data_IF_812191439492
#
_entry.id   IF_812191439492
#
_cell.length_a   1.000
_cell.length_b   1.000
_cell.length_c   1.000
_cell.angle_alpha   90.00
_cell.angle_beta   90.00
_cell.angle_gamma   90.00
#
_symmetry.space_group_name_H-M   'P 1'
#
loop_
_entity.id
_entity.type
_entity.pdbx_description
1 polymer ?
#
# COMPACT_ATOMS: atom_id res chain seq x y z
N UNK A 1 -8.17 5.16 -6.64
CA UNK A 1 -7.24 5.86 -6.36
C UNK A 1 -7.35 6.43 -5.36
N UNK A 2 -6.10 6.12 -4.55
CA UNK A 2 -6.78 6.99 -3.47
C UNK A 2 -6.24 8.14 -2.89
N UNK A 3 -6.42 9.07 -2.70
CA UNK A 3 -6.46 10.50 -2.34
C UNK A 3 -4.55 11.06 -2.35
N UNK A 4 -4.10 10.48 -1.58
CA UNK A 4 -2.80 10.53 -1.39
C UNK A 4 -1.83 10.71 -2.52
N UNK A 5 -2.43 9.65 -3.41
CA UNK A 5 -1.82 9.37 -4.73
C UNK A 5 -2.29 10.38 -5.88
N UNK A 6 -3.80 11.13 -6.05
CA UNK A 6 -4.46 11.94 -6.78
C UNK A 6 -3.77 12.88 -6.46
N UNK A 7 -3.20 13.39 -5.67
CA UNK A 7 -3.14 14.41 -5.17
C UNK A 7 -1.67 15.00 -4.95
N UNK A 8 -0.78 13.80 -4.67
CA UNK A 8 0.53 14.07 -4.90
C UNK A 8 0.91 14.45 -3.28
N UNK A 9 0.12 14.63 -2.04
CA UNK A 9 0.35 15.10 -0.87
C UNK A 9 1.16 14.89 0.09
N UNK A 10 1.57 13.13 -0.44
CA UNK A 10 2.22 12.56 0.57
C UNK A 10 3.07 11.67 0.15
N UNK A 11 3.85 11.16 1.01
CA UNK A 11 4.64 10.00 0.64
C UNK A 11 3.60 8.29 0.46
N UNK A 12 3.90 7.76 -0.97
CA UNK A 12 2.95 6.49 -0.84
C UNK A 12 3.41 5.43 0.37
N UNK A 13 2.61 4.70 0.32
CA UNK A 13 2.41 4.16 1.85
C UNK A 13 1.75 2.73 1.24
N UNK A 14 2.12 1.79 2.28
CA UNK A 14 1.46 0.79 1.89
C UNK A 14 -0.31 0.74 2.15
N UNK A 15 -0.76 1.78 2.90
CA UNK A 15 -1.96 2.12 3.04
C UNK A 15 -2.86 2.58 1.69
N UNK A 16 -2.06 2.80 1.01
CA UNK A 16 -2.95 3.12 -0.63
C UNK A 16 -3.28 1.74 -0.95
N UNK A 17 -2.81 0.89 -0.59
CA UNK A 17 -3.71 -0.60 -0.83
C UNK A 17 -4.62 -0.96 -0.12
N UNK A 18 -5.00 -0.71 0.83
CA UNK A 18 -6.19 -0.53 1.96
C UNK A 18 -6.88 0.22 1.55
N UNK A 19 -7.23 1.16 1.10
CA UNK A 19 -7.89 2.39 0.38
C UNK A 19 -8.10 1.53 -0.54
N UNK A 20 -7.49 0.91 -1.74
CA UNK A 20 -7.80 0.11 -2.77
C UNK A 20 -9.13 -0.84 -2.59
N UNK A 21 -8.45 -1.64 -1.96
CA UNK A 21 -8.93 -2.76 -1.17
C UNK A 21 -10.51 -2.22 -1.21
N UNK A 22 -10.67 -1.05 0.13
CA UNK A 22 -12.07 -1.40 0.12
C UNK A 22 -12.71 -0.97 -1.02
N UNK A 23 -12.30 0.16 -1.94
CA UNK A 23 -12.98 0.89 -3.13
C UNK A 23 -13.56 -0.69 -3.78
N UNK A 24 -12.33 -1.84 -3.79
CA UNK A 24 -13.11 -3.09 -4.65
C UNK A 24 -14.07 -3.61 -4.01
N UNK A 25 -14.20 -3.93 -2.58
CA UNK A 25 -15.12 -3.82 -1.88
C UNK A 25 -16.28 -3.43 -2.13
N UNK A 26 -16.05 -2.20 -2.27
CA UNK A 26 -17.42 -1.35 -2.15
C UNK A 26 -17.71 -1.17 -4.03
N UNK A 27 -17.38 -1.57 -4.77
CA UNK A 27 -17.56 -1.92 -6.07
C UNK A 27 -18.34 -2.84 -6.08
N UNK A 28 -17.68 -4.32 -5.30
CA UNK A 28 -18.08 -5.91 -5.47
C UNK A 28 -19.65 -5.91 -4.73
N UNK A 29 -19.90 -5.05 -3.54
CA UNK A 29 -20.86 -4.92 -2.93
C UNK A 29 -21.82 -3.82 -3.30
N UNK A 30 -21.70 -3.05 -4.51
CA UNK A 30 -22.43 -2.27 -4.83
C UNK A 30 -22.69 -1.17 -4.09
N UNK A 31 -21.99 -0.90 -2.71
CA UNK A 31 -21.93 -0.15 -1.70
C UNK A 31 -21.43 1.53 -2.32
N UNK A 32 -22.31 2.20 -1.93
CA UNK A 32 -22.00 4.00 -1.99
C UNK A 32 -22.73 4.27 -3.35
N UNK A 33 -22.65 3.06 -4.58
CA UNK A 33 -22.28 3.98 -5.56
C UNK A 33 -21.58 3.46 -6.39
N UNK A 34 -20.51 2.93 -6.02
CA UNK A 34 -18.92 3.03 -7.03
C UNK A 34 -18.85 2.12 -7.61
N UNK A 35 -19.75 1.27 -7.94
CA UNK A 35 -20.36 0.51 -9.43
C UNK A 35 -20.56 0.83 -10.56
N UNK A 36 -20.99 2.25 -10.46
CA UNK A 36 -21.91 3.23 -11.45
C UNK A 36 -20.15 3.26 -12.82
N UNK A 37 -20.65 2.33 -13.50
CA UNK A 37 -19.62 3.19 -14.75
C UNK A 37 -19.59 4.90 -15.44
N UNK A 38 -20.38 5.16 -15.19
CA UNK A 38 -20.36 6.58 -15.24
C UNK A 38 -19.76 7.16 -14.43
N UNK A 39 -18.87 6.75 -13.09
CA UNK A 39 -17.58 8.01 -12.38
C UNK A 39 -16.72 7.64 -13.24
N UNK A 40 -16.52 8.96 -13.67
CA UNK A 40 -16.08 9.52 -14.17
C UNK A 40 -15.00 10.82 -13.43
N UNK A 41 -15.69 11.61 -13.02
CA UNK A 41 -14.52 12.32 -12.21
C UNK A 41 -14.25 11.58 -10.64
N UNK A 42 -13.20 11.87 -10.15
CA UNK A 42 -12.32 11.52 -8.92
C UNK A 42 -12.80 12.49 -7.61
N UNK A 43 -13.96 13.96 -8.24
CA UNK A 43 -14.28 14.62 -6.76
C UNK A 43 -15.57 13.78 -6.70
N UNK A 44 -16.14 12.88 -7.64
CA UNK A 44 -17.25 12.51 -7.14
C UNK A 44 -17.42 10.98 -6.07
N UNK A 45 -15.68 10.26 -6.41
CA UNK A 45 -15.39 8.76 -6.04
C UNK A 45 -15.52 9.08 -4.81
N UNK A 46 -15.15 10.18 -3.69
CA UNK A 46 -14.88 10.81 -2.16
C UNK A 46 -16.47 10.65 -1.71
N UNK A 47 -17.06 11.79 -2.10
CA UNK A 47 -18.79 11.01 -1.56
C UNK A 47 -19.18 10.01 -1.89
N UNK A 48 -19.28 9.30 -2.63
CA UNK A 48 -19.58 7.51 -3.16
C UNK A 48 -18.45 7.00 -1.73
N UNK A 49 -17.32 7.01 -1.59
CA UNK A 49 -16.41 6.20 -0.48
C UNK A 49 -16.96 6.56 0.65
N UNK A 50 -17.43 7.64 1.16
CA UNK A 50 -18.01 8.16 2.30
C UNK A 50 -19.26 6.93 2.52
N UNK A 51 -20.26 7.13 1.78
CA UNK A 51 -21.16 6.43 1.48
C UNK A 51 -20.82 5.15 1.20
N UNK A 52 -20.37 4.57 0.87
CA UNK A 52 -19.76 3.29 0.80
C UNK A 52 -19.24 2.85 2.63
N UNK A 53 -18.37 3.61 3.25
CA UNK A 53 -17.91 3.52 4.78
C UNK A 53 -19.16 3.77 5.70
N UNK A 54 -20.45 4.41 5.37
CA UNK A 54 -21.60 4.20 6.13
C UNK A 54 -22.06 2.94 6.34
N UNK A 55 -22.13 2.07 5.12
CA UNK A 55 -22.69 1.01 4.71
C UNK A 55 -22.15 -0.04 5.61
N UNK A 56 -20.76 0.24 5.40
CA UNK A 56 -19.80 -0.85 5.82
C UNK A 56 -18.70 -0.15 6.97
N UNK A 57 -19.79 -0.20 8.22
CA UNK A 57 -19.15 0.25 8.91
C UNK A 57 -17.76 -0.24 9.76
N UNK A 58 -18.10 -1.56 9.97
CA UNK A 58 -16.74 -2.30 10.35
C UNK A 58 -15.26 -1.78 9.59
N UNK A 59 -15.81 -1.54 8.02
CA UNK A 59 -14.25 -1.45 7.15
C UNK A 59 -13.94 0.14 6.90
N UNK A 60 -15.08 0.93 7.84
CA UNK A 60 -15.23 2.63 7.55
C UNK A 60 -13.24 3.12 8.10
N UNK A 61 -12.62 2.51 8.84
CA UNK A 61 -11.31 2.46 9.05
C UNK A 61 -10.08 2.52 7.91
N UNK A 62 -10.80 1.78 7.01
CA UNK A 62 -10.08 1.29 5.06
C UNK A 62 -10.49 2.85 4.47
N UNK A 63 -11.36 3.71 4.72
CA UNK A 63 -11.78 4.42 3.62
C UNK A 63 -11.09 6.02 4.36
N UNK A 64 -10.52 6.10 5.19
CA UNK A 64 -10.00 7.35 6.19
C UNK A 64 -8.89 8.05 4.76
N UNK A 65 -9.33 9.24 4.56
CA UNK A 65 -9.01 10.24 3.20
C UNK A 65 -7.50 10.61 3.81
N UNK A 66 -7.61 11.20 5.02
CA UNK A 66 -5.92 10.70 5.79
C UNK A 66 -5.32 9.47 5.93
N UNK A 67 -4.21 9.44 5.45
CA UNK A 67 -3.62 7.94 5.53
C UNK A 67 -3.04 8.04 7.14
N UNK A 68 -2.48 8.86 8.07
CA UNK A 68 -2.59 8.81 9.48
C UNK A 68 -3.33 8.27 10.58
N UNK A 69 -4.63 8.38 10.09
CA UNK A 69 -6.00 7.87 10.43
C UNK A 69 -6.87 6.68 9.65
N UNK A 70 -5.49 6.82 8.90
CA UNK A 70 -6.13 5.30 8.07
C UNK A 70 -5.38 3.88 8.52
N UNK A 71 -6.34 3.13 8.54
CA UNK A 71 -5.83 1.70 9.38
C UNK A 71 -5.12 0.90 8.24
N UNK A 72 -3.99 0.70 9.07
CA UNK A 72 -3.53 -0.85 8.30
C UNK A 72 -3.94 -1.61 8.12
N UNK A 73 -3.49 -2.63 6.95
CA UNK A 73 -3.76 -4.18 7.06
C UNK A 73 -3.84 -4.80 8.40
N UNK A 74 -2.80 -5.24 8.64
CA UNK A 74 -2.52 -5.46 10.46
C UNK A 74 -3.84 -5.40 11.26
N UNK A 75 -3.79 -3.92 11.86
CA UNK A 75 -4.97 -3.41 12.24
C UNK A 75 -6.05 -3.63 11.77
N UNK A 76 -6.36 -3.49 10.78
CA UNK A 76 -8.11 -3.94 10.01
C UNK A 76 -8.16 -6.30 10.10
N UNK A 77 -7.20 -6.84 9.92
CA UNK A 77 -7.12 -8.32 10.26
C UNK A 77 -7.53 -8.19 12.13
N UNK A 78 -6.77 -7.11 12.93
CA UNK A 78 -6.95 -7.68 14.54
C UNK A 78 -8.27 -7.12 14.64
N UNK A 79 -8.94 -6.24 13.93
CA UNK A 79 -10.55 -5.45 14.14
C UNK A 79 -11.20 -6.39 13.61
N UNK A 80 -10.91 -7.02 12.56
CA UNK A 80 -12.50 -8.02 12.10
C UNK A 80 -12.23 -9.23 11.89
N UNK A 81 -11.09 -9.76 12.01
CA UNK A 81 -10.79 -11.80 12.07
C UNK A 81 -10.27 -11.97 13.37
N UNK A 82 -10.10 -11.33 14.52
CA UNK A 82 -9.19 -10.93 15.90
C UNK A 82 -7.52 -11.55 15.56
N UNK A 83 -7.14 -10.98 14.35
CA UNK A 83 -6.04 -11.20 14.22
C UNK A 83 -5.36 -12.34 13.16
N UNK A 84 -6.61 -12.84 12.83
CA UNK A 84 -6.13 -14.23 12.28
C UNK A 84 -5.95 -13.71 10.49
N UNK A 85 -4.59 -14.56 10.06
CA UNK A 85 -4.06 -14.17 8.95
C UNK A 85 -2.60 -12.97 9.35
N UNK A 86 -2.50 -12.38 10.24
CA UNK A 86 -1.33 -11.66 10.87
C UNK A 86 -0.19 -12.79 10.31
N UNK A 87 1.16 -12.01 9.52
CA UNK A 87 2.34 -12.57 10.19
C UNK A 87 2.90 -11.84 11.26
N UNK A 88 2.77 -10.66 10.91
CA UNK A 88 3.89 -9.71 11.80
C UNK A 88 2.34 -10.26 13.46
N UNK A 89 3.51 -10.33 14.64
CA UNK A 89 2.78 -10.94 16.45
C UNK A 89 1.92 -9.55 16.47
N UNK A 90 0.83 -9.63 17.34
CA UNK A 90 -0.01 -8.86 17.37
C UNK A 90 -0.03 -8.00 18.28
N UNK A 91 0.83 -8.25 19.28
CA UNK A 91 1.48 -7.22 20.00
C UNK A 91 2.96 -5.79 19.62
N UNK A 92 2.72 -6.36 18.20
CA UNK A 92 3.29 -5.42 17.72
C UNK A 92 2.24 -4.97 16.52
N UNK A 93 1.77 -4.77 16.32
CA UNK A 93 0.03 -4.39 16.21
C UNK A 93 0.21 -2.78 16.62
N UNK A 94 0.03 -1.87 16.37
CA UNK A 94 -0.18 -0.30 16.76
C UNK A 94 -1.37 -0.48 17.04
N UNK A 95 -2.57 0.35 17.98
CA UNK A 95 -3.54 0.60 18.44
C UNK A 95 -4.17 0.68 17.29
N UNK A 96 -5.81 1.23 16.89
CA UNK A 96 -6.38 1.89 15.59
C UNK A 96 -6.00 3.11 16.00
N UNK A 97 -5.95 4.04 14.79
CA UNK A 97 -5.95 5.12 14.94
C UNK A 97 -7.33 6.05 15.16
N UNK A 98 -7.32 6.77 16.01
CA UNK A 98 -8.93 7.31 16.64
C UNK A 98 -9.11 8.82 15.52
N UNK A 99 -9.62 9.06 15.00
CA UNK A 99 -9.69 10.65 14.22
C UNK A 99 -9.55 11.79 14.73
N UNK A 100 -10.55 11.43 16.13
CA UNK A 100 -10.73 12.20 17.28
C UNK A 100 -9.20 12.76 17.94
N UNK A 101 -8.57 11.82 18.22
CA UNK A 101 -6.98 12.21 19.13
C UNK A 101 -5.96 12.91 18.18
N UNK A 102 -6.26 13.00 17.00
CA UNK A 102 -5.41 13.88 16.03
C UNK A 102 -5.94 15.30 16.14
N UNK A 103 -7.20 15.53 16.16
CA UNK A 103 -7.84 17.16 16.41
C UNK A 103 -7.29 17.30 18.15
N UNK A 104 -7.09 16.33 18.79
CA UNK A 104 -6.76 16.96 20.35
C UNK A 104 -5.33 17.66 20.44
N UNK A 105 -4.69 17.43 19.31
CA UNK A 105 -2.93 17.94 19.47
C UNK A 105 -2.67 19.67 19.28
N UNK A 106 -2.83 20.08 20.67
CA UNK A 106 -2.53 21.76 20.47
C UNK A 106 -0.91 21.04 19.60
N UNK A 107 -0.18 22.16 18.36
CA UNK A 107 0.54 22.19 17.77
C UNK A 107 1.72 22.79 19.27
N UNK A 108 2.26 22.26 19.72
CA UNK A 108 3.30 22.70 20.96
C UNK A 108 4.41 21.88 20.99
N UNK A 109 4.87 21.89 20.08
CA UNK A 109 6.20 21.57 19.67
C UNK A 109 7.26 22.19 18.74
N UNK A 110 7.12 23.18 18.36
CA UNK A 110 8.27 23.99 17.72
C UNK A 110 8.46 25.28 18.46
N UNK A 111 10.01 25.22 18.74
CA UNK A 111 10.98 26.16 19.24
C UNK A 111 11.00 26.09 21.06
N UNK A 112 11.77 25.09 21.10
CA UNK A 112 13.12 25.64 21.69
C UNK A 112 14.20 25.72 21.53
N UNK A 113 14.26 27.20 21.22
CA UNK A 113 15.83 27.41 20.60
C UNK A 113 17.05 27.48 22.14
N UNK A 114 18.29 26.99 22.27
CA UNK A 114 19.05 26.76 23.29
C UNK A 114 20.00 28.07 23.83
N UNK A 115 19.65 28.51 24.66
CA UNK A 115 20.25 29.94 25.19
C UNK A 115 21.47 29.34 25.57
N UNK A 116 22.90 29.96 25.41
CA UNK A 116 24.21 30.17 25.46
C UNK A 116 24.69 30.42 26.64
N UNK A 117 24.61 29.54 27.49
CA UNK A 117 26.16 30.05 28.37
C UNK A 117 26.13 28.91 29.26
N UNK A 118 27.22 28.26 29.10
CA UNK A 118 27.79 27.42 30.43
C UNK A 118 29.43 26.90 30.12
N UNK A 119 30.41 27.59 30.90
CA UNK A 119 32.01 27.48 30.96
C UNK A 119 32.28 26.40 30.75
N UNK A 120 33.31 25.23 30.09
CA UNK A 120 34.44 23.99 30.46
C UNK A 120 34.38 23.51 31.55
N UNK A 121 34.60 21.81 31.83
CA UNK A 121 36.10 21.87 30.80
C UNK A 121 36.11 20.32 30.28
N UNK A 122 37.17 20.74 28.87
CA UNK A 122 37.21 19.44 28.25
C UNK A 122 37.50 17.70 28.78
N UNK A 123 37.06 16.72 28.31
CA UNK A 123 37.50 15.59 28.79
C UNK A 123 38.33 15.41 27.98
N UNK A 124 39.83 14.72 27.77
CA UNK A 124 40.85 14.34 27.21
C UNK A 124 40.40 12.95 26.29
N UNK A 125 40.57 13.04 24.71
CA UNK A 125 40.22 12.61 24.24
C UNK A 125 41.65 11.83 23.84
N UNK A 126 42.02 9.95 24.16
CA UNK A 126 42.89 9.56 23.86
C UNK A 126 42.35 8.51 22.86
N UNK A 127 43.16 8.90 21.85
CA UNK A 127 43.54 8.00 20.61
C UNK A 127 43.82 6.67 21.00
N UNK A 128 43.16 5.47 20.56
CA UNK A 128 44.50 3.94 20.58
C UNK A 128 43.94 3.84 18.65
N UNK A 129 44.98 3.21 18.18
CA UNK A 129 45.58 3.42 16.54
C UNK A 129 44.71 2.85 16.33
N UNK A 130 44.84 3.04 14.73
CA UNK A 130 43.99 2.27 13.56
C UNK A 130 44.25 0.35 13.55
N UNK A 131 42.95 0.02 13.51
CA UNK A 131 43.01 -1.60 13.20
C UNK A 131 42.16 -1.51 12.10
N UNK A 132 43.05 -1.84 11.18
CA UNK A 132 43.35 -2.09 9.41
C UNK A 132 42.20 -3.65 9.43
N UNK A 133 41.04 -3.43 9.59
CA UNK A 133 40.35 -4.65 9.21
C UNK A 133 39.80 -4.85 7.67
N UNK A 134 41.15 -5.35 7.24
CA UNK A 134 40.97 -5.70 5.85
C UNK A 134 41.74 -7.52 6.42
N UNK A 135 40.64 -8.44 6.47
CA UNK A 135 40.58 -9.45 6.24
C UNK A 135 39.44 -10.12 6.18
N UNK A 136 38.85 -11.39 5.24
CA UNK A 136 37.80 -12.24 5.64
C UNK A 136 36.80 -12.16 5.49
N UNK A 137 35.63 -12.67 4.70
CA UNK A 137 35.87 -13.46 4.11
C UNK A 137 34.54 -13.62 3.02
N UNK A 138 34.90 -14.00 1.33
CA UNK A 138 34.07 -14.47 0.35
C UNK A 138 33.22 -15.63 0.78
N UNK A 139 32.14 -15.61 0.49
CA UNK A 139 30.89 -16.41 0.44
C UNK A 139 29.19 -16.24 0.21
N UNK A 140 29.31 -16.58 -1.46
CA UNK A 140 28.13 -15.56 -1.78
C UNK A 140 28.51 -14.83 -2.84
N UNK A 141 29.48 -15.02 -3.82
CA UNK A 141 29.41 -14.25 -5.36
C UNK A 141 27.67 -15.32 -5.94
N UNK A 142 27.29 -14.58 -6.67
CA UNK A 142 26.21 -14.60 -7.66
C UNK A 142 27.13 -15.57 -8.82
N UNK A 143 26.79 -16.99 -9.20
CA UNK A 143 27.23 -17.98 -10.59
C UNK A 143 26.51 -17.02 -11.43
N UNK A 144 27.96 -16.23 -12.16
CA UNK A 144 27.83 -16.13 -13.77
C UNK A 144 27.31 -17.40 -14.43
N UNK A 145 26.23 -17.29 -14.87
CA UNK A 145 25.47 -18.56 -15.73
C UNK A 145 26.33 -18.12 -17.47
N UNK A 146 27.15 -19.17 -18.09
CA UNK A 146 27.88 -19.22 -19.05
C UNK A 146 26.52 -18.67 -20.03
N UNK A 147 27.00 -17.75 -20.80
CA UNK A 147 26.04 -17.87 -22.34
C UNK A 147 27.16 -18.89 -23.24
N UNK A 148 25.80 -19.98 -23.32
CA UNK A 148 26.24 -20.58 -24.45
C UNK A 148 24.88 -20.16 -25.73
N UNK A 149 25.63 -19.87 -26.87
CA UNK A 149 24.77 -20.43 -28.29
C UNK A 149 24.89 -21.42 -28.50
N UNK A 150 23.26 -21.85 -28.35
CA UNK A 150 22.81 -22.63 -29.79
C UNK A 150 21.63 -23.32 -29.07
N UNK A 151 20.56 -22.44 -29.56
CA UNK A 151 19.09 -23.18 -29.63
C UNK A 151 18.24 -22.80 -30.94
N UNK A 152 17.88 -23.71 -31.87
CA UNK A 152 17.52 -23.14 -33.19
C UNK A 152 16.04 -22.67 -33.23
N UNK A 153 16.29 -21.39 -34.38
CA UNK A 153 15.17 -20.33 -34.48
C UNK A 153 14.20 -21.20 -34.75
N UNK A 154 12.82 -21.02 -33.83
CA UNK A 154 11.44 -21.11 -33.68
C UNK A 154 10.96 -20.08 -34.74
N UNK A 155 10.96 -20.21 -36.01
CA UNK A 155 10.64 -19.31 -36.67
C UNK A 155 8.49 -19.47 -36.30
N UNK A 156 8.04 -18.36 -35.87
CA UNK A 156 6.63 -17.96 -35.47
C UNK A 156 6.12 -17.86 -36.83
N UNK A 157 5.73 -18.19 -37.88
CA UNK A 157 4.68 -18.27 -38.70
C UNK A 157 3.49 -17.71 -38.76
N UNK A 158 3.22 -16.65 -39.57
CA UNK A 158 2.22 -15.55 -39.47
C UNK A 158 0.52 -16.21 -40.34
N UNK A 159 -0.19 -17.14 -39.61
CA UNK A 159 -0.86 -18.11 -39.63
C UNK A 159 -2.23 -18.45 -38.88
N UNK A 160 -1.91 -17.84 -37.41
CA UNK A 160 -2.61 -18.13 -36.06
C UNK A 160 -3.51 -17.43 -35.71
N UNK A 161 -3.37 -15.81 -36.42
CA UNK A 161 -4.22 -15.00 -35.99
C UNK A 161 -5.68 -14.72 -36.84
N UNK A 162 -6.22 -15.73 -37.82
CA UNK A 162 -6.63 -15.27 -38.84
C UNK A 162 -7.71 -16.43 -38.81
N UNK A 163 -7.83 -17.24 -37.56
CA UNK A 163 -8.75 -18.78 -37.54
C UNK A 163 -9.62 -18.41 -35.53
N UNK A 164 -9.28 -17.30 -35.14
CA UNK A 164 -10.37 -16.96 -34.04
C UNK A 164 -11.67 -15.56 -34.75
N UNK A 165 -11.29 -15.07 -35.76
CA UNK A 165 -11.87 -14.24 -36.35
C UNK A 165 -12.76 -14.49 -37.69
N UNK A 166 -13.57 -15.91 -37.43
CA UNK A 166 -13.94 -16.79 -38.24
C UNK A 166 -15.57 -17.72 -37.72
N UNK A 167 -15.59 -17.25 -36.07
CA UNK A 167 -16.89 -18.36 -35.28
C UNK A 167 -17.43 -16.72 -34.91
N UNK A 168 -18.10 -16.09 -35.61
CA UNK A 168 -19.11 -14.92 -35.38
C UNK A 168 -20.58 -16.45 -35.25
N UNK A 169 -21.25 -16.08 -34.21
CA UNK A 169 -22.47 -15.84 -34.27
C UNK A 169 -23.61 -17.36 -34.73
N UNK A 170 -24.05 -17.61 -33.98
CA UNK A 170 -25.37 -17.94 -33.87
C UNK A 170 -25.72 -19.46 -32.65
N UNK A 171 -27.03 -18.87 -32.32
CA UNK A 171 -27.95 -20.28 -31.35
C UNK A 171 -27.49 -19.52 -29.64
N UNK A 172 -28.13 -18.98 -29.06
CA UNK A 172 -30.13 -19.09 -29.27
C UNK A 172 -30.70 -18.95 -27.58
N UNK A 173 -32.01 -18.24 -27.72
CA UNK A 173 -32.70 -18.14 -26.75
C UNK A 173 -32.47 -19.21 -25.64
N UNK A 174 -33.01 -19.43 -24.47
CA UNK A 174 -33.77 -19.61 -23.86
C UNK A 174 -34.02 -19.44 -22.03
N UNK A 175 -34.65 -18.60 -21.56
CA UNK A 175 -35.18 -18.48 -20.01
C UNK A 175 -35.70 -19.86 -19.90
N UNK A 176 -35.19 -19.82 -18.26
CA UNK A 176 -35.64 -21.33 -17.53
C UNK A 176 -35.73 -20.57 -16.01
N UNK A 177 -37.35 -20.68 -15.76
CA UNK A 177 -37.91 -20.44 -14.19
C UNK A 177 -37.23 -19.74 -13.67
#
# INVERSE_FOLDING_TARGET
MAPEAMYQTRRQSPKMDVWSLFVVIGVVTQAGGLHDPTLADYGEVLPRVRAAAAQHAALSPMAQENPETRSSAAQMLVKCFDGQGLSTPRNQVGPMPDPASMLAQPQASEQREPDPRSKAPKPRVKRPAAVDLRRANYKYAPRKLPANRNDPQRDIHPKVLAEIERRGESLGLQLFT
#
